data_IF_098668866325
#
_entry.id   IF_098668866325
#
_cell.length_a   1.000
_cell.length_b   1.000
_cell.length_c   1.000
_cell.angle_alpha   90.00
_cell.angle_beta   90.00
_cell.angle_gamma   90.00
#
_symmetry.space_group_name_H-M   'P 1'
#
loop_
_entity.id
_entity.type
_entity.pdbx_description
1 polymer ?
#
# COMPACT_ATOMS: atom_id res chain seq x y z
N UNK A 1 -3.59 18.86 8.92
CA UNK A 1 -2.82 18.31 7.58
C UNK A 1 -4.19 16.84 6.90
N UNK A 2 -3.96 16.71 5.85
CA UNK A 2 -5.02 15.46 5.38
C UNK A 2 -4.96 14.51 6.01
N UNK A 3 -5.53 13.83 6.23
CA UNK A 3 -5.46 12.33 6.61
C UNK A 3 -5.26 11.36 6.02
N UNK A 4 -4.01 10.49 6.21
CA UNK A 4 -4.13 9.47 5.01
C UNK A 4 -4.17 8.07 5.57
N UNK A 5 -4.94 6.72 4.75
CA UNK A 5 -5.37 5.93 5.23
C UNK A 5 -4.26 5.24 4.89
N UNK A 6 -3.65 4.18 5.52
CA UNK A 6 -2.71 2.98 5.20
C UNK A 6 -3.24 1.90 5.78
N UNK A 7 -2.83 1.10 4.58
CA UNK A 7 -3.31 -0.98 4.69
C UNK A 7 -2.14 -1.12 5.30
N UNK A 8 -1.93 -1.79 6.43
CA UNK A 8 -0.57 -2.58 7.58
C UNK A 8 -0.30 -3.72 6.69
N UNK A 9 0.84 -4.31 6.22
CA UNK A 9 1.07 -5.79 5.97
C UNK A 9 2.21 -6.57 7.02
N UNK A 10 1.94 -7.83 7.43
CA UNK A 10 3.51 -8.15 7.61
C UNK A 10 4.19 -8.98 6.79
N UNK A 11 5.49 -8.57 6.45
CA UNK A 11 6.32 -9.30 5.96
C UNK A 11 7.16 -10.61 6.20
N UNK A 12 7.06 -11.41 5.79
CA UNK A 12 7.87 -12.48 6.18
C UNK A 12 8.68 -13.08 5.61
N UNK A 13 9.86 -13.56 5.83
CA UNK A 13 11.22 -13.86 5.35
C UNK A 13 12.39 -13.15 4.40
N UNK A 14 13.31 -13.66 4.03
CA UNK A 14 14.69 -13.20 3.65
C UNK A 14 14.29 -13.17 1.72
N UNK A 15 12.85 -13.06 1.12
CA UNK A 15 13.00 -13.34 0.30
C UNK A 15 12.44 -12.00 -0.67
N UNK A 16 11.81 -10.94 0.36
CA UNK A 16 11.35 -9.99 -0.05
C UNK A 16 12.68 -8.67 -0.51
N UNK A 17 12.87 -8.30 -1.80
CA UNK A 17 13.37 -7.33 -2.21
C UNK A 17 13.19 -6.25 -2.47
N UNK A 18 13.90 -4.92 -1.98
CA UNK A 18 13.91 -3.66 -2.56
C UNK A 18 14.96 -3.27 -2.61
N UNK A 19 15.16 -2.99 -4.10
CA UNK A 19 16.22 -2.08 -4.96
C UNK A 19 15.80 -0.95 -5.69
N UNK A 20 16.86 0.15 -5.40
CA UNK A 20 16.70 1.53 -6.41
C UNK A 20 17.79 1.11 -7.13
N UNK A 21 17.98 1.68 -8.27
CA UNK A 21 18.78 1.65 -9.07
C UNK A 21 18.96 3.23 -10.20
N UNK A 22 19.56 3.79 -9.65
CA UNK A 22 19.49 5.30 -10.66
C UNK A 22 20.44 4.95 -11.73
N UNK A 23 19.79 5.71 -12.69
CA UNK A 23 20.11 5.92 -14.73
C UNK A 23 20.64 6.91 -14.98
N UNK A 24 21.31 8.12 -14.18
CA UNK A 24 21.85 8.74 -14.36
C UNK A 24 20.98 10.32 -14.01
N UNK A 25 19.33 9.83 -14.19
CA UNK A 25 18.42 10.67 -14.89
C UNK A 25 17.24 10.59 -13.94
N UNK A 26 17.56 9.30 -13.71
CA UNK A 26 15.98 8.93 -12.61
C UNK A 26 16.47 7.58 -11.27
N UNK A 27 15.60 7.49 -11.03
CA UNK A 27 15.75 6.54 -9.54
C UNK A 27 14.44 5.52 -10.02
N UNK A 28 14.83 3.87 -10.84
CA UNK A 28 14.00 2.80 -11.40
C UNK A 28 14.05 1.92 -9.64
N UNK A 29 12.79 1.90 -9.11
CA UNK A 29 12.10 1.53 -8.08
C UNK A 29 11.83 -0.04 -8.38
N UNK A 30 12.48 -1.19 -7.57
CA UNK A 30 11.96 -2.57 -8.12
C UNK A 30 12.30 -3.06 -6.53
N UNK A 31 10.37 -3.57 -5.77
CA UNK A 31 10.13 -4.02 -4.85
C UNK A 31 9.24 -5.33 -5.36
N UNK A 32 9.71 -6.64 -4.54
CA UNK A 32 9.40 -7.72 -4.38
C UNK A 32 8.35 -7.68 -3.32
N UNK A 33 7.77 -8.52 -2.53
CA UNK A 33 7.19 -8.76 -1.80
C UNK A 33 5.82 -9.98 -1.29
N UNK A 34 6.60 -10.64 -0.43
CA UNK A 34 6.10 -12.04 -0.21
C UNK A 34 4.95 -11.98 1.30
N UNK A 35 3.87 -12.09 0.96
CA UNK A 35 2.50 -12.03 1.98
C UNK A 35 2.17 -13.32 2.53
N UNK A 36 2.24 -13.91 3.71
CA UNK A 36 2.17 -15.40 4.13
C UNK A 36 0.63 -15.63 4.17
N UNK A 37 0.17 -16.64 4.30
CA UNK A 37 -1.54 -16.99 4.36
C UNK A 37 -2.18 -16.12 3.83
N UNK A 38 -2.99 -17.11 2.61
CA UNK A 38 -4.22 -16.69 1.97
C UNK A 38 -5.35 -16.72 3.04
N UNK A 39 -5.56 -15.20 2.60
CA UNK A 39 -7.47 -14.89 3.71
C UNK A 39 -7.97 -14.78 2.52
N UNK A 40 -9.35 -14.79 2.49
CA UNK A 40 -10.31 -14.86 1.43
C UNK A 40 -10.32 -13.00 1.34
N UNK A 41 -10.56 -12.29 2.78
CA UNK A 41 -10.71 -10.74 2.33
C UNK A 41 -9.56 -10.50 1.66
N UNK A 42 -8.05 -10.64 2.18
CA UNK A 42 -7.05 -10.56 1.45
C UNK A 42 -6.85 -10.31 0.00
N UNK A 43 -7.01 -11.34 -0.50
CA UNK A 43 -7.30 -11.93 -1.74
C UNK A 43 -7.88 -10.63 -2.77
N UNK A 44 -9.08 -9.73 -1.96
CA UNK A 44 -9.85 -9.00 -2.79
C UNK A 44 -8.68 -7.68 -2.54
N UNK A 45 -8.70 -7.30 -1.55
CA UNK A 45 -7.73 -6.02 -1.13
C UNK A 45 -6.15 -6.04 -1.73
N UNK A 46 -5.55 -7.27 -1.87
CA UNK A 46 -4.17 -7.79 -2.94
C UNK A 46 -4.50 -7.23 -4.49
N UNK A 47 -5.81 -7.69 -5.05
CA UNK A 47 -6.55 -7.12 -6.52
C UNK A 47 -6.62 -6.54 -6.47
N UNK A 48 -7.21 -5.35 -5.74
CA UNK A 48 -7.49 -3.89 -5.60
C UNK A 48 -6.66 -3.18 -5.55
N UNK A 49 -5.64 -3.28 -4.59
CA UNK A 49 -4.03 -2.59 -4.83
C UNK A 49 -3.49 -2.97 -5.96
N UNK A 50 -3.36 -4.05 -6.75
CA UNK A 50 -2.86 -4.14 -8.25
C UNK A 50 -3.48 -3.22 -9.17
N UNK A 51 -4.02 -2.84 -9.09
CA UNK A 51 -5.16 -2.13 -10.05
C UNK A 51 -4.51 -0.30 -9.88
N UNK A 52 -4.26 -0.11 -9.01
CA UNK A 52 -4.13 1.46 -8.31
C UNK A 52 -2.08 1.25 -8.07
N UNK A 53 -2.25 2.67 -8.44
CA UNK A 53 -0.88 3.83 -8.57
C UNK A 53 -0.83 3.86 -6.69
N UNK A 54 0.29 3.11 -5.99
CA UNK A 54 0.26 2.70 -4.63
C UNK A 54 2.25 3.63 -4.50
N UNK A 55 1.43 4.13 -3.53
CA UNK A 55 3.04 4.12 -2.49
C UNK A 55 2.66 3.50 -1.70
N UNK A 56 4.08 3.05 -1.14
CA UNK A 56 5.05 1.83 -0.01
C UNK A 56 5.69 2.32 0.77
N UNK A 57 5.69 1.89 2.13
CA UNK A 57 6.31 2.71 3.24
C UNK A 57 6.69 1.08 3.45
N UNK A 58 8.17 1.02 3.98
CA UNK A 58 8.80 -0.16 4.27
C UNK A 58 9.65 0.40 5.65
N UNK A 59 8.85 -0.63 6.75
CA UNK A 59 9.85 -0.70 8.11
C UNK A 59 11.07 -1.05 7.74
N UNK A 60 12.16 -0.87 8.50
CA UNK A 60 13.24 -1.58 8.75
C UNK A 60 13.15 -2.25 10.39
N UNK A 61 14.45 -3.10 10.66
CA UNK A 61 14.35 -3.18 11.92
C UNK A 61 15.42 -1.85 12.92
N UNK A 62 15.35 -1.05 12.57
CA UNK A 62 16.05 -0.10 13.27
C UNK A 62 14.90 1.17 13.53
N UNK A 63 13.17 0.80 12.96
CA UNK A 63 11.79 1.66 13.19
C UNK A 63 12.00 2.65 12.41
N UNK A 64 12.79 2.83 11.52
CA UNK A 64 13.21 4.00 10.24
C UNK A 64 12.15 3.40 9.08
N UNK A 65 11.17 4.58 8.47
CA UNK A 65 10.48 4.43 7.48
C UNK A 65 10.87 4.20 6.05
N UNK A 66 11.04 3.85 4.92
CA UNK A 66 12.13 4.00 3.65
C UNK A 66 10.32 4.53 2.90
N UNK A 67 10.64 5.52 1.91
CA UNK A 67 9.30 5.64 1.14
C UNK A 67 9.99 5.39 -0.21
N UNK A 68 8.79 4.86 -0.83
CA UNK A 68 8.84 3.96 -2.43
C UNK A 68 7.78 4.77 -2.98
N UNK A 69 7.85 5.12 -4.26
CA UNK A 69 6.83 5.54 -4.99
C UNK A 69 6.32 7.07 -4.95
N UNK A 70 7.38 8.18 -3.87
CA UNK A 70 6.72 9.53 -3.14
C UNK A 70 6.08 10.06 -4.46
N UNK A 71 6.60 10.76 -5.55
CA UNK A 71 5.97 11.56 -6.78
C UNK A 71 5.44 10.25 -7.33
N UNK A 72 5.78 9.92 -8.23
CA UNK A 72 4.98 8.82 -9.32
C UNK A 72 4.50 7.49 -9.25
N UNK A 73 4.78 7.47 -8.06
CA UNK A 73 3.89 6.17 -7.49
C UNK A 73 4.39 4.78 -7.88
N UNK A 74 3.99 3.46 -7.64
CA UNK A 74 4.32 2.60 -7.85
C UNK A 74 3.27 1.97 -8.52
N UNK A 75 3.64 0.89 -9.40
CA UNK A 75 2.39 0.08 -10.17
C UNK A 75 2.80 -1.27 -9.74
N UNK A 76 1.84 -2.19 -9.78
CA UNK A 76 1.91 -3.54 -9.55
C UNK A 76 2.52 -4.50 -10.83
N UNK A 77 3.41 -4.73 -11.02
CA UNK A 77 3.81 -5.48 -12.30
C UNK A 77 2.86 -7.35 -12.38
N UNK A 78 2.61 -7.84 -11.03
CA UNK A 78 2.13 -8.63 -10.95
C UNK A 78 1.76 -9.02 -9.63
N UNK A 79 0.95 -10.33 -9.22
CA UNK A 79 0.21 -10.60 -8.16
C UNK A 79 0.06 -12.01 -8.57
N UNK A 80 1.00 -12.95 -8.22
CA UNK A 80 1.11 -14.26 -8.24
C UNK A 80 0.47 -15.12 -6.16
N UNK A 81 -0.49 -15.81 -7.08
CA UNK A 81 -1.40 -16.46 -5.37
C UNK A 81 -0.61 -17.55 -5.61
N UNK A 82 0.50 -18.30 -4.82
CA UNK A 82 0.97 -19.43 -4.55
C UNK A 82 0.26 -20.28 -3.28
N UNK A 83 -0.13 -21.13 -3.54
CA UNK A 83 -0.31 -22.40 -2.97
C UNK A 83 0.53 -23.37 -3.25
N UNK A 84 1.61 -23.63 -1.97
CA UNK A 84 2.44 -24.58 -1.92
C UNK A 84 1.71 -26.30 -1.35
N UNK A 85 2.31 -27.35 -2.43
CA UNK A 85 1.60 -28.77 -2.21
C UNK A 85 1.90 -29.42 -0.79
N UNK A 86 2.93 -28.88 -0.40
CA UNK A 86 3.43 -29.52 0.58
C UNK A 86 3.89 -28.97 1.81
N UNK A 87 3.95 -29.34 2.95
CA UNK A 87 3.94 -29.51 4.55
C UNK A 87 5.05 -28.02 5.02
N UNK A 88 5.59 -27.24 3.69
CA UNK A 88 7.14 -26.04 4.01
C UNK A 88 7.26 -25.48 2.86
N UNK A 89 6.13 -25.39 1.91
CA UNK A 89 6.09 -24.68 0.84
C UNK A 89 5.50 -23.51 0.46
N UNK A 90 5.80 -22.21 0.29
CA UNK A 90 5.33 -21.28 0.38
C UNK A 90 3.63 -21.19 0.38
N UNK A 91 3.07 -20.77 0.97
CA UNK A 91 1.58 -20.37 0.63
C UNK A 91 0.77 -19.29 1.15
N UNK A 92 0.85 -17.75 0.33
CA UNK A 92 0.40 -16.89 0.10
C UNK A 92 0.58 -15.76 -1.09
N UNK A 93 0.92 -15.10 -1.20
CA UNK A 93 0.93 -13.56 -1.96
C UNK A 93 2.20 -13.04 -2.35
N UNK A 94 2.51 -12.95 -3.86
CA UNK A 94 3.94 -12.32 -4.20
C UNK A 94 3.10 -11.03 -4.94
N UNK A 95 3.43 -10.16 -4.78
CA UNK A 95 3.30 -8.86 -5.22
C UNK A 95 4.68 -8.18 -5.60
N UNK A 96 4.82 -7.82 -7.38
CA UNK A 96 6.23 -7.09 -7.07
C UNK A 96 5.33 -5.54 -7.97
N UNK A 97 6.39 -5.10 -7.75
CA UNK A 97 6.02 -3.47 -7.75
C UNK A 97 7.36 -2.60 -8.98
N UNK A 98 7.04 -1.57 -9.45
CA UNK A 98 7.76 -1.43 -10.40
C UNK A 98 7.52 0.60 -10.08
N UNK A 99 8.51 1.34 -10.29
CA UNK A 99 8.32 2.69 -10.20
C UNK A 99 9.54 3.29 -10.56
N UNK A 100 9.19 4.78 -11.11
CA UNK A 100 10.51 5.68 -12.22
C UNK A 100 10.32 7.18 -11.43
N UNK A 101 11.40 7.48 -10.80
CA UNK A 101 11.24 8.35 -9.29
C UNK A 101 12.32 9.53 -9.87
N UNK A 102 12.09 10.86 -10.28
CA UNK A 102 12.95 11.61 -9.73
C UNK A 102 14.10 11.48 -8.83
N UNK A 103 13.53 11.50 -7.87
CA UNK A 103 14.20 11.82 -6.51
C UNK A 103 14.52 10.27 -5.59
N UNK A 104 15.68 10.20 -4.92
CA UNK A 104 15.90 8.90 -4.46
C UNK A 104 14.60 8.86 -3.47
N UNK A 105 14.47 7.20 -3.13
CA UNK A 105 13.69 7.31 -1.84
C UNK A 105 14.01 7.56 -0.18
N UNK A 106 13.54 8.70 0.41
CA UNK A 106 12.94 9.26 1.72
C UNK A 106 13.32 8.34 2.60
N UNK A 107 13.81 8.32 3.71
CA UNK A 107 13.66 7.82 5.10
C UNK A 107 13.12 8.84 6.08
N UNK A 108 11.79 8.66 7.02
CA UNK A 108 11.03 8.88 7.30
C UNK A 108 11.31 7.96 8.80
N UNK A 109 10.94 9.26 10.09
CA UNK A 109 11.17 8.49 11.37
C UNK A 109 9.80 8.14 12.17
N UNK A 110 8.81 8.83 11.92
CA UNK A 110 7.70 8.77 12.60
C UNK A 110 6.31 8.76 11.12
N UNK A 111 5.41 8.52 10.74
CA UNK A 111 4.89 8.53 9.91
C UNK A 111 3.51 8.93 10.33
N UNK A 112 3.21 7.97 11.35
CA UNK A 112 1.76 8.03 12.51
C UNK A 112 1.56 9.53 12.67
N UNK A 113 2.83 9.97 13.09
CA UNK A 113 2.51 11.08 13.84
C UNK A 113 2.38 12.63 13.27
N UNK A 114 2.21 12.50 11.91
CA UNK A 114 2.05 12.86 10.96
C UNK A 114 0.77 13.15 9.96
N UNK A 115 -0.38 12.45 10.85
CA UNK A 115 -1.73 11.85 9.91
C UNK A 115 -2.08 10.70 9.47
N UNK A 116 -1.14 9.71 9.13
CA UNK A 116 -1.25 8.88 8.92
C UNK A 116 -2.17 7.53 10.00
N UNK A 117 -3.20 7.57 9.46
CA UNK A 117 -4.12 6.41 10.26
C UNK A 117 -4.41 4.53 9.38
N UNK A 118 -3.48 3.82 10.16
CA UNK A 118 -3.71 2.11 10.21
C UNK A 118 -5.06 1.94 9.95
N UNK A 119 -5.79 1.59 8.69
CA UNK A 119 -6.89 0.75 8.30
C UNK A 119 -6.74 -0.63 8.61
N UNK A 120 -7.96 -0.71 10.02
CA UNK A 120 -7.69 -2.24 9.99
C UNK A 120 -8.76 -2.82 9.17
N UNK A 121 -8.06 -4.46 8.90
CA UNK A 121 -8.58 -5.43 7.46
C UNK A 121 -9.62 -5.70 7.45
N UNK A 122 -10.71 -5.49 8.97
CA UNK A 122 -12.15 -5.38 8.78
C UNK A 122 -13.03 -4.67 8.43
N UNK A 123 -12.60 -3.02 7.80
CA UNK A 123 -13.05 -2.20 7.87
C UNK A 123 -12.76 -1.61 6.83
N UNK A 124 -13.89 -1.50 5.72
CA UNK A 124 -14.28 -1.10 4.37
C UNK A 124 -13.81 0.13 4.33
N UNK A 125 -13.32 1.26 4.67
CA UNK A 125 -13.30 2.41 4.75
C UNK A 125 -14.05 2.95 3.17
N UNK A 126 -14.92 3.55 3.26
CA UNK A 126 -15.59 4.35 1.97
C UNK A 126 -14.99 5.84 2.50
N UNK A 127 -14.06 6.52 1.94
CA UNK A 127 -14.12 7.87 2.04
C UNK A 127 -14.79 8.42 1.49
N UNK A 128 -16.09 8.79 1.99
CA UNK A 128 -17.06 9.53 1.35
C UNK A 128 -16.27 11.11 1.69
N UNK A 129 -15.91 11.54 0.10
CA UNK A 129 -15.61 13.06 -0.04
C UNK A 129 -16.74 14.01 0.57
N UNK A 130 -16.40 14.25 1.82
CA UNK A 130 -16.86 15.26 2.51
C UNK A 130 -18.42 15.38 2.68
N UNK A 131 -19.26 14.72 3.89
CA UNK A 131 -20.61 14.63 3.95
C UNK A 131 -20.95 15.48 4.33
N UNK A 132 -20.36 16.61 4.66
CA UNK A 132 -20.98 18.09 4.82
C UNK A 132 -21.95 18.13 4.05
N UNK A 133 -23.08 17.90 4.77
CA UNK A 133 -24.46 18.17 3.59
C UNK A 133 -24.55 18.68 2.45
N UNK A 134 -24.93 18.27 1.64
CA UNK A 134 -25.49 18.96 0.25
C UNK A 134 -26.69 19.85 0.81
N UNK A 135 -25.92 20.86 1.11
CA UNK A 135 -27.58 21.77 1.42
C UNK A 135 -27.60 22.19 0.00
N UNK A 136 -28.86 22.00 -0.53
CA UNK A 136 -29.75 22.43 -1.55
C UNK A 136 -30.15 24.23 -1.10
N UNK A 137 -30.40 24.80 -1.89
CA UNK A 137 -30.27 26.35 -1.30
C UNK A 137 -31.42 26.73 -0.89
N UNK A 138 -32.50 25.68 -0.51
CA UNK A 138 -33.97 25.46 0.33
C UNK A 138 -33.20 25.03 1.63
N UNK A 139 -32.08 24.60 2.18
CA UNK A 139 -32.06 24.81 3.33
C UNK A 139 -32.64 23.23 3.89
N UNK A 140 -32.97 21.83 2.88
CA UNK A 140 -33.19 20.73 3.41
C UNK A 140 -32.17 19.92 3.02
N UNK A 141 -32.34 18.72 3.94
CA UNK A 141 -31.47 17.92 4.41
C UNK A 141 -32.14 16.43 3.31
N UNK A 142 -31.27 15.76 2.81
CA UNK A 142 -31.63 14.59 2.06
C UNK A 142 -31.72 13.23 2.41
N UNK A 143 -32.59 12.24 2.81
CA UNK A 143 -32.68 11.54 3.20
C UNK A 143 -32.54 10.27 2.13
N UNK A 144 -31.74 9.23 2.01
CA UNK A 144 -31.63 8.19 1.19
C UNK A 144 -33.06 7.40 1.65
N UNK A 145 -34.09 6.71 1.26
CA UNK A 145 -35.01 5.98 1.51
C UNK A 145 -34.36 4.40 0.53
#
# INVERSE_FOLDING_TARGET
MPTTFVHQYEILGAANTFTVNFDGDSYAQSINLEFPKQQVGNTLNFERLSQLEVRILIQDNNGTWTVYGLDNGMNCDGLDIVSGGSKGEFNGYRMRFSGKEKHGTPIVLDPFSNGFIVVDEEEDFYQFQNLEAFMFQDGTLYEFN
#
